data_IF_844189797844
#
_entry.id   IF_844189797844
#
_cell.length_a   1.000
_cell.length_b   1.000
_cell.length_c   1.000
_cell.angle_alpha   90.00
_cell.angle_beta   90.00
_cell.angle_gamma   90.00
#
_symmetry.space_group_name_H-M   'P 1'
#
loop_
_entity.id
_entity.type
_entity.pdbx_description
1 polymer ?
#
# COMPACT_ATOMS: atom_id res chain seq x y z
N UNK A 1 7.67 17.44 -14.06
CA UNK A 1 6.21 16.11 -14.42
C UNK A 1 6.50 15.35 -15.60
N UNK A 2 5.74 14.23 -15.80
CA UNK A 2 5.70 13.10 -16.77
C UNK A 2 4.46 12.99 -16.83
N UNK A 3 3.85 12.14 -18.15
CA UNK A 3 2.87 11.96 -18.51
C UNK A 3 2.27 11.06 -17.45
N UNK A 4 1.23 10.24 -17.67
CA UNK A 4 0.69 9.24 -16.78
C UNK A 4 0.95 7.83 -17.06
N UNK A 5 1.35 7.29 -18.37
CA UNK A 5 1.86 5.92 -18.65
C UNK A 5 3.41 6.10 -18.52
N UNK A 6 4.49 7.27 -18.30
CA UNK A 6 5.84 7.34 -17.83
C UNK A 6 6.33 5.86 -16.34
N UNK A 7 7.28 5.13 -16.93
CA UNK A 7 7.35 4.38 -15.78
C UNK A 7 8.70 3.86 -16.57
N UNK A 8 10.07 4.51 -15.36
CA UNK A 8 11.70 4.43 -15.68
C UNK A 8 11.72 2.69 -15.22
N UNK A 9 13.03 2.44 -15.59
CA UNK A 9 13.89 1.37 -15.02
C UNK A 9 13.72 1.17 -13.29
N UNK A 10 13.57 0.50 -12.66
CA UNK A 10 13.22 1.01 -11.24
C UNK A 10 14.58 0.61 -10.83
N UNK A 11 14.75 1.90 -9.71
CA UNK A 11 16.26 1.60 -8.86
C UNK A 11 15.67 0.89 -7.55
N UNK A 12 16.31 0.31 -6.86
CA UNK A 12 15.61 -0.74 -5.76
C UNK A 12 16.58 0.12 -4.70
N UNK A 13 15.62 0.17 -3.40
CA UNK A 13 16.75 0.85 -2.32
C UNK A 13 16.07 -0.10 -1.15
N UNK A 14 17.62 -0.11 -0.53
CA UNK A 14 17.72 -1.09 0.95
C UNK A 14 18.05 -2.46 0.67
N UNK A 15 17.15 -3.23 1.41
CA UNK A 15 17.62 -4.87 0.91
C UNK A 15 16.30 -6.00 1.37
N UNK A 16 16.83 -6.91 1.02
CA UNK A 16 15.57 -8.50 0.62
C UNK A 16 15.31 -8.16 -0.62
N UNK A 17 14.24 -9.05 -0.82
CA UNK A 17 13.77 -9.51 -1.94
C UNK A 17 12.01 -8.78 -1.99
N UNK A 18 11.95 -8.29 -0.88
CA UNK A 18 10.62 -7.48 -0.62
C UNK A 18 10.58 -5.65 -0.40
N UNK A 19 10.73 -5.51 -1.63
CA UNK A 19 10.34 -3.97 -2.02
C UNK A 19 8.93 -3.30 -2.18
N UNK A 20 8.61 -2.07 -1.47
CA UNK A 20 7.27 -1.55 -2.11
C UNK A 20 7.44 0.17 -3.00
N UNK A 21 6.62 -0.18 -3.97
CA UNK A 21 6.61 1.23 -4.44
C UNK A 21 5.03 1.94 -3.95
N UNK A 22 5.22 2.99 -3.53
CA UNK A 22 4.08 3.88 -3.05
C UNK A 22 3.49 4.84 -4.53
N UNK A 23 2.68 4.88 -5.22
CA UNK A 23 1.86 6.05 -5.47
C UNK A 23 0.75 6.73 -4.81
N UNK A 24 1.01 7.88 -4.71
CA UNK A 24 0.37 8.65 -3.88
C UNK A 24 -0.48 10.05 -4.50
N UNK A 25 -1.48 10.30 -4.39
CA UNK A 25 -2.21 10.96 -5.37
C UNK A 25 -2.58 12.10 -4.45
N UNK A 26 -2.15 13.09 -5.02
CA UNK A 26 -2.32 14.59 -4.35
C UNK A 26 -3.13 15.60 -4.98
N UNK A 27 -3.95 16.46 -3.64
CA UNK A 27 -4.59 17.51 -4.57
C UNK A 27 -3.93 18.64 -4.23
N UNK A 28 -4.18 20.04 -5.46
CA UNK A 28 -3.61 21.21 -5.13
C UNK A 28 -4.78 21.97 -5.62
N UNK A 29 -4.90 23.45 -4.85
CA UNK A 29 -5.40 24.59 -6.03
C UNK A 29 -4.13 24.63 -6.31
N UNK A 30 -4.07 25.21 -7.98
CA UNK A 30 -4.23 25.74 -9.18
C UNK A 30 -2.93 26.95 -8.96
N UNK A 31 -3.18 27.75 -7.54
CA UNK A 31 -2.22 28.75 -7.56
C UNK A 31 -0.79 28.06 -6.81
N UNK A 32 -0.98 27.12 -5.63
CA UNK A 32 0.19 26.33 -5.17
C UNK A 32 0.52 25.70 -6.11
N UNK A 33 0.66 24.54 -6.97
CA UNK A 33 0.72 23.69 -7.92
C UNK A 33 2.06 23.71 -8.16
N UNK A 34 2.71 24.91 -8.89
CA UNK A 34 3.95 24.93 -9.35
C UNK A 34 4.74 24.78 -7.90
N UNK A 35 4.45 25.23 -7.14
CA UNK A 35 5.27 25.52 -5.40
C UNK A 35 5.57 23.90 -5.09
N UNK A 36 4.46 23.25 -5.06
CA UNK A 36 4.62 21.74 -4.17
C UNK A 36 5.24 21.35 -5.41
N UNK A 37 5.30 21.26 -6.78
CA UNK A 37 6.04 20.31 -7.38
C UNK A 37 6.94 20.84 -7.56
N UNK A 38 7.72 21.88 -7.19
CA UNK A 38 9.00 22.28 -7.38
C UNK A 38 9.86 21.82 -6.24
N UNK A 39 8.81 21.91 -4.61
CA UNK A 39 9.07 21.06 -3.67
C UNK A 39 9.65 19.63 -3.09
N UNK A 40 8.38 18.85 -3.87
CA UNK A 40 8.54 17.63 -4.09
C UNK A 40 9.49 17.17 -4.81
N UNK A 41 9.75 17.81 -5.62
CA UNK A 41 11.12 16.82 -6.73
C UNK A 41 12.53 17.10 -6.13
N UNK A 42 12.24 18.43 -5.30
CA UNK A 42 13.92 19.19 -4.39
C UNK A 42 13.99 18.04 -3.20
N UNK A 43 12.72 17.45 -2.48
CA UNK A 43 12.93 16.94 -1.29
C UNK A 43 13.41 15.19 -1.46
N UNK A 44 12.73 14.76 -3.39
CA UNK A 44 12.51 13.08 -3.39
C UNK A 44 13.58 13.12 -4.02
N UNK A 45 14.69 14.47 -5.04
CA UNK A 45 15.58 14.08 -5.42
C UNK A 45 15.24 12.87 -6.91
N UNK A 46 16.03 12.07 -7.03
CA UNK A 46 16.11 10.38 -7.72
C UNK A 46 15.42 9.37 -7.21
N UNK A 47 14.45 9.78 -5.87
CA UNK A 47 13.97 8.55 -5.02
C UNK A 47 12.55 8.31 -5.68
N UNK A 48 12.07 9.78 -6.24
CA UNK A 48 10.75 9.77 -6.92
C UNK A 48 10.61 10.24 -8.11
N UNK A 49 9.60 10.15 -8.81
CA UNK A 49 9.03 11.40 -10.37
C UNK A 49 7.33 11.50 -9.62
N UNK A 50 7.40 12.58 -10.28
CA UNK A 50 5.60 12.85 -10.57
C UNK A 50 5.17 12.77 -11.47
N UNK A 51 3.87 12.71 -12.01
CA UNK A 51 3.09 12.08 -12.90
C UNK A 51 1.72 12.99 -12.96
N UNK A 52 1.54 13.49 -14.22
CA UNK A 52 0.12 13.92 -14.30
C UNK A 52 -0.82 12.51 -14.25
N UNK A 53 -2.29 12.83 -12.87
CA UNK A 53 -3.31 11.85 -13.35
C UNK A 53 -4.30 12.92 -13.79
N UNK A 54 -5.26 12.25 -14.50
CA UNK A 54 -6.63 12.89 -15.03
C UNK A 54 -7.53 12.90 -14.07
N UNK A 55 -7.20 11.81 -12.83
CA UNK A 55 -8.53 11.46 -11.54
C UNK A 55 -8.25 12.29 -10.59
N UNK A 56 -7.04 13.18 -11.03
CA UNK A 56 -6.40 13.92 -9.24
C UNK A 56 -7.58 15.66 -9.83
N UNK A 57 -8.04 15.64 -11.25
CA UNK A 57 -8.61 17.27 -11.13
C UNK A 57 -7.01 18.24 -11.41
N UNK A 58 -6.46 18.69 -10.08
CA UNK A 58 -5.61 19.52 -10.07
C UNK A 58 -4.98 19.06 -8.96
N UNK A 59 -3.36 18.53 -9.24
CA UNK A 59 -2.61 17.37 -8.39
C UNK A 59 -1.64 17.11 -8.92
N UNK A 60 -0.78 16.01 -8.10
CA UNK A 60 -0.03 14.92 -8.90
C UNK A 60 -0.25 13.82 -8.41
N UNK A 61 0.60 12.60 -9.14
CA UNK A 61 0.84 11.81 -8.55
C UNK A 61 2.25 11.63 -8.20
N UNK A 62 2.81 11.26 -7.05
CA UNK A 62 4.26 10.91 -6.37
C UNK A 62 4.24 9.70 -6.53
N UNK A 63 5.47 8.77 -7.26
CA UNK A 63 5.56 7.60 -7.79
C UNK A 63 7.41 7.56 -7.38
N UNK A 64 7.22 6.42 -6.38
CA UNK A 64 8.88 6.17 -5.84
C UNK A 64 9.43 4.87 -6.59
N UNK A 65 10.27 5.02 -6.63
CA UNK A 65 11.32 3.86 -6.67
C UNK A 65 11.04 2.51 -5.51
N UNK A 66 11.11 1.62 -6.13
CA UNK A 66 10.82 0.31 -4.95
C UNK A 66 11.94 0.58 -4.00
N UNK A 67 11.27 0.41 -2.60
CA UNK A 67 12.03 0.54 -1.33
C UNK A 67 11.70 -0.80 -0.26
N UNK A 68 12.66 -1.38 0.04
CA UNK A 68 12.40 -1.95 1.39
C UNK A 68 12.01 -1.26 2.28
N UNK A 69 10.86 -1.87 3.43
CA UNK A 69 10.26 -1.23 4.32
C UNK A 69 11.13 -0.32 5.34
N UNK A 70 12.19 -1.05 5.65
CA UNK A 70 13.03 -0.53 6.87
C UNK A 70 13.75 0.73 6.05
N UNK A 71 14.18 0.98 4.92
CA UNK A 71 14.14 1.90 3.94
C UNK A 71 13.09 2.95 4.33
N UNK A 72 12.64 2.42 3.73
CA UNK A 72 11.48 3.69 3.48
C UNK A 72 11.17 4.28 4.62
N UNK A 73 10.93 3.83 6.35
CA UNK A 73 10.86 4.26 7.39
C UNK A 73 12.13 5.13 7.96
N UNK A 74 13.14 4.90 7.19
CA UNK A 74 14.47 6.06 7.84
C UNK A 74 14.55 6.75 6.91
N UNK A 75 14.56 6.51 5.58
CA UNK A 75 15.28 7.49 4.70
C UNK A 75 14.11 8.15 3.56
N UNK A 76 12.70 7.84 3.45
CA UNK A 76 11.74 8.48 2.76
C UNK A 76 12.04 9.84 3.73
N UNK A 77 11.79 11.06 2.66
CA UNK A 77 11.43 12.31 3.53
C UNK A 77 10.21 12.76 3.92
N UNK A 78 9.93 11.75 4.84
CA UNK A 78 8.86 11.87 5.72
C UNK A 78 8.31 13.60 5.93
N UNK A 79 8.60 14.59 6.44
CA UNK A 79 8.85 15.56 6.61
C UNK A 79 7.51 16.92 5.19
N UNK A 80 8.40 15.98 4.58
CA UNK A 80 7.55 16.91 3.12
C UNK A 80 6.31 16.57 3.05
N UNK A 81 5.14 15.34 3.48
CA UNK A 81 4.01 15.55 3.54
C UNK A 81 3.27 16.84 4.59
N UNK A 82 3.49 17.16 5.45
CA UNK A 82 3.43 18.26 6.14
C UNK A 82 3.99 19.29 5.78
N UNK A 83 4.84 19.34 4.60
CA UNK A 83 5.40 20.77 3.75
C UNK A 83 4.57 21.06 2.97
N UNK A 84 3.96 19.82 2.29
CA UNK A 84 3.34 20.21 1.16
C UNK A 84 1.64 20.25 1.52
N UNK A 85 1.15 19.78 2.63
CA UNK A 85 0.15 20.72 3.75
C UNK A 85 0.14 22.17 3.80
N UNK A 86 1.17 22.47 4.15
CA UNK A 86 1.19 23.92 4.74
C UNK A 86 1.55 24.64 3.44
N UNK A 87 1.87 24.39 2.38
CA UNK A 87 1.40 24.89 1.18
C UNK A 87 0.09 24.94 0.38
N UNK A 88 -1.08 24.62 1.44
CA UNK A 88 -1.95 24.67 0.73
C UNK A 88 -2.59 22.99 -0.04
N UNK A 89 -1.59 22.03 -0.52
CA UNK A 89 -2.40 20.89 -0.72
C UNK A 89 -2.73 19.64 0.49
N UNK A 90 -3.64 18.52 -0.46
CA UNK A 90 -4.85 18.42 0.03
C UNK A 90 -4.81 16.93 -0.25
N UNK A 91 -5.65 15.92 0.73
CA UNK A 91 -6.34 15.07 -0.46
C UNK A 91 -7.80 15.15 0.72
N UNK A 92 -8.62 13.96 -0.29
CA UNK A 92 -9.79 13.52 0.25
C UNK A 92 -10.01 12.11 -0.01
N UNK A 93 -11.11 11.62 -0.34
CA UNK A 93 -11.92 10.64 -0.39
C UNK A 93 -11.84 9.76 -1.51
N UNK A 94 -11.51 10.95 -2.56
CA UNK A 94 -11.54 11.05 -3.97
C UNK A 94 -10.01 10.53 -4.95
N UNK A 95 -9.00 10.62 -3.96
CA UNK A 95 -7.40 9.81 -4.43
C UNK A 95 -7.01 8.90 -3.53
N UNK A 96 -6.03 7.98 -3.76
CA UNK A 96 -5.48 6.98 -3.64
C UNK A 96 -4.36 6.86 -2.85
N UNK A 97 -3.72 5.94 -2.46
CA UNK A 97 -2.60 5.41 -2.04
C UNK A 97 -2.56 3.67 -2.54
N UNK A 98 -1.73 3.96 -3.77
CA UNK A 98 -1.33 2.68 -3.58
C UNK A 98 -0.05 1.94 -3.53
N UNK A 99 -0.17 0.79 -3.03
CA UNK A 99 1.15 -0.10 -2.61
C UNK A 99 1.50 -0.73 -3.43
N UNK A 100 2.31 -1.27 -4.39
CA UNK A 100 3.12 -1.77 -4.82
C UNK A 100 4.13 -3.06 -4.24
N UNK A 101 3.59 -3.98 -4.33
CA UNK A 101 4.81 -4.81 -3.22
C UNK A 101 5.25 -5.77 -4.37
N UNK A 102 6.90 -6.24 -4.35
CA UNK A 102 7.45 -7.62 -5.43
C UNK A 102 7.12 -8.38 -5.41
N UNK A 103 6.85 -9.02 -5.99
CA UNK A 103 6.57 -10.56 -6.11
C UNK A 103 7.51 -11.46 -5.50
N UNK A 104 8.77 -11.74 -6.05
CA UNK A 104 10.01 -11.71 -5.43
C UNK A 104 10.12 -11.50 -3.86
N UNK A 105 9.21 -10.95 -2.90
CA UNK A 105 9.12 -10.97 -1.81
C UNK A 105 8.63 -11.78 -0.86
N UNK A 106 7.67 -12.62 -1.95
CA UNK A 106 6.59 -14.01 -1.61
C UNK A 106 7.43 -15.47 -1.94
N UNK A 107 7.80 -16.39 -0.91
CA UNK A 107 8.20 -17.48 -0.22
C UNK A 107 7.52 -18.21 -1.26
N UNK A 108 6.78 -18.40 -1.37
CA UNK A 108 6.09 -19.30 -2.68
C UNK A 108 4.70 -18.53 -3.43
N UNK A 109 4.24 -19.44 -4.04
CA UNK A 109 2.19 -19.22 -4.70
C UNK A 109 1.56 -19.46 -3.19
N UNK A 110 2.07 -20.51 -2.37
CA UNK A 110 0.94 -21.17 -1.10
C UNK A 110 1.18 -19.90 -0.04
N UNK A 111 2.35 -19.09 -0.10
CA UNK A 111 2.37 -18.22 0.46
C UNK A 111 1.59 -16.89 -0.28
N UNK A 112 1.47 -16.37 -1.25
CA UNK A 112 0.62 -15.47 -2.07
C UNK A 112 -0.73 -16.13 -1.63
N UNK A 113 -1.51 -17.34 -1.74
CA UNK A 113 -2.42 -17.42 -1.37
C UNK A 113 -2.86 -17.23 -0.04
N UNK A 114 -2.08 -17.60 1.08
CA UNK A 114 -2.34 -17.06 2.78
C UNK A 114 -2.08 -15.75 2.83
N UNK A 115 -1.04 -14.70 2.15
CA UNK A 115 -1.69 -13.36 2.06
C UNK A 115 -2.84 -13.26 1.14
N UNK A 116 -3.05 -13.41 0.72
CA UNK A 116 -4.77 -12.72 -0.35
C UNK A 116 -5.70 -13.17 0.75
N UNK A 117 -5.64 -14.80 1.01
CA UNK A 117 -6.67 -14.84 2.15
C UNK A 117 -7.34 -14.27 3.03
N UNK A 118 -5.72 -14.20 4.22
CA UNK A 118 -5.49 -13.23 5.13
C UNK A 118 -6.77 -11.73 4.62
N UNK A 119 -5.85 -11.03 3.71
CA UNK A 119 -6.29 -9.54 3.41
C UNK A 119 -7.68 -9.41 2.93
N UNK A 120 -8.53 -10.51 2.05
CA UNK A 120 -10.08 -10.22 2.02
C UNK A 120 -10.70 -11.27 2.71
N UNK A 121 -10.43 -11.41 3.83
CA UNK A 121 -10.77 -12.43 5.09
C UNK A 121 -11.21 -10.96 5.99
N UNK A 122 -9.86 -10.01 6.13
CA UNK A 122 -10.21 -8.90 7.07
C UNK A 122 -10.66 -7.60 6.41
N UNK A 123 -11.73 -8.23 5.16
CA UNK A 123 -12.22 -6.35 4.48
C UNK A 123 -12.45 -5.34 5.03
N UNK A 124 -13.14 -5.86 6.28
CA UNK A 124 -13.54 -4.64 7.50
C UNK A 124 -12.96 -3.72 8.08
N UNK A 125 -11.87 -4.58 8.77
CA UNK A 125 -10.68 -3.75 9.33
C UNK A 125 -9.47 -3.34 8.12
N UNK A 126 -9.24 -3.59 7.48
CA UNK A 126 -8.93 -3.67 6.18
C UNK A 126 -8.82 -2.08 5.31
N UNK A 127 -10.54 -1.74 5.35
CA UNK A 127 -11.51 -0.81 5.12
C UNK A 127 -11.08 -0.02 5.76
N UNK A 128 -11.35 -0.22 7.59
CA UNK A 128 -10.92 0.88 8.23
C UNK A 128 -9.42 1.35 8.10
N UNK A 129 -8.76 0.27 8.01
CA UNK A 129 -7.60 0.84 8.29
C UNK A 129 -7.08 1.96 7.09
N UNK A 130 -8.07 1.54 5.64
CA UNK A 130 -7.71 2.55 4.67
C UNK A 130 -7.88 3.86 4.90
N UNK A 131 -9.26 4.34 5.64
CA UNK A 131 -9.99 5.26 5.91
C UNK A 131 -10.39 5.77 4.53
N UNK A 132 -11.22 4.98 3.77
CA UNK A 132 -11.97 5.00 2.67
C UNK A 132 -12.79 3.72 2.68
N UNK A 133 -14.32 3.96 1.72
CA UNK A 133 -14.37 2.84 1.14
C UNK A 133 -14.22 2.22 0.13
N UNK A 134 -13.84 0.41 -0.21
CA UNK A 134 -13.50 0.46 -1.59
C UNK A 134 -14.73 0.59 -2.46
N UNK A 135 -14.15 1.05 -3.61
CA UNK A 135 -15.20 1.28 -4.73
C UNK A 135 -15.00 0.28 -5.41
N UNK A 136 -15.15 1.03 -6.73
CA UNK A 136 -14.67 0.30 -8.25
C UNK A 136 -13.67 -0.15 -8.16
N UNK A 137 -12.74 0.53 -7.84
CA UNK A 137 -11.78 0.39 -8.76
C UNK A 137 -10.35 -0.01 -7.27
N UNK A 138 -11.31 -0.16 -5.95
CA UNK A 138 -10.38 -1.43 -5.07
C UNK A 138 -11.34 -2.47 -4.61
N UNK A 139 -12.12 -2.94 -5.52
CA UNK A 139 -13.32 -4.06 -4.90
C UNK A 139 -12.66 -4.91 -4.28
N UNK A 140 -13.59 -5.46 -3.05
CA UNK A 140 -13.19 -6.97 -2.34
C UNK A 140 -13.91 -7.56 -3.32
N UNK A 141 -14.11 -8.10 -4.25
CA UNK A 141 -15.24 -8.83 -5.09
C UNK A 141 -15.53 -9.78 -4.24
N UNK A 142 -16.38 -11.13 -4.42
CA UNK A 142 -16.65 -11.98 -3.79
C UNK A 142 -16.25 -13.37 -4.67
N UNK A 143 -15.79 -12.91 -6.00
CA UNK A 143 -15.37 -13.51 -6.84
C UNK A 143 -13.58 -13.28 -6.99
N UNK A 144 -13.36 -12.65 -6.68
CA UNK A 144 -11.95 -12.95 -6.53
C UNK A 144 -11.81 -13.52 -5.26
N UNK A 145 -12.54 -13.09 -4.22
CA UNK A 145 -12.34 -13.92 -2.94
C UNK A 145 -12.44 -15.69 -3.26
N UNK A 146 -13.27 -15.69 -3.83
CA UNK A 146 -13.29 -17.38 -4.16
C UNK A 146 -12.28 -17.80 -4.56
N UNK A 147 -11.59 -16.80 -5.80
CA UNK A 147 -10.86 -17.55 -6.81
C UNK A 147 -9.38 -17.80 -6.35
N UNK A 148 -8.87 -17.04 -5.04
CA UNK A 148 -7.50 -16.84 -4.64
C UNK A 148 -6.62 -18.17 -5.10
N UNK A 149 -7.27 -19.28 -4.66
CA UNK A 149 -6.70 -20.52 -4.29
C UNK A 149 -6.37 -20.87 -6.05
N UNK A 150 -7.15 -21.01 -6.88
CA UNK A 150 -6.79 -20.98 -8.15
C UNK A 150 -5.66 -20.02 -8.89
N UNK A 151 -5.99 -18.19 -8.84
CA UNK A 151 -4.88 -17.76 -8.96
C UNK A 151 -3.31 -18.40 -8.30
N UNK A 152 -3.39 -18.56 -7.17
CA UNK A 152 -2.07 -19.27 -6.77
C UNK A 152 -1.96 -20.71 -7.29
N UNK A 153 -2.82 -21.21 -8.06
CA UNK A 153 -2.53 -22.34 -9.01
C UNK A 153 -1.72 -21.97 -10.32
N UNK A 154 -1.68 -20.87 -10.68
CA UNK A 154 -1.94 -20.42 -11.65
C UNK A 154 -3.12 -19.45 -13.34
N UNK A 155 -3.82 -19.51 -12.37
CA UNK A 155 -5.05 -19.04 -13.20
C UNK A 155 -5.60 -17.47 -13.13
N UNK A 156 -5.04 -16.74 -14.24
CA UNK A 156 -5.23 -15.53 -13.94
C UNK A 156 -6.25 -14.91 -14.78
N UNK A 157 -7.11 -15.43 -15.37
CA UNK A 157 -8.33 -14.87 -15.71
C UNK A 157 -9.87 -14.47 -14.74
N UNK A 158 -9.28 -14.87 -13.50
CA UNK A 158 -10.30 -14.44 -12.26
C UNK A 158 -10.01 -13.02 -11.71
N UNK A 159 -8.91 -12.18 -12.25
CA UNK A 159 -8.44 -11.27 -11.25
C UNK A 159 -8.20 -9.87 -12.18
N UNK A 160 -9.48 -8.76 -12.18
CA UNK A 160 -9.33 -7.42 -12.74
C UNK A 160 -8.42 -6.67 -12.25
N UNK A 161 -7.99 -5.51 -12.67
CA UNK A 161 -7.27 -4.39 -12.25
C UNK A 161 -7.58 -3.64 -11.13
N UNK A 162 -9.20 -3.92 -11.08
CA UNK A 162 -9.95 -2.80 -10.44
C UNK A 162 -10.11 -3.95 -8.85
N UNK A 163 -9.08 -4.26 -8.92
CA UNK A 163 -9.29 -4.98 -7.44
C UNK A 163 -8.79 -4.46 -5.84
N UNK A 164 -9.17 -4.85 -4.99
CA UNK A 164 -8.54 -4.58 -3.84
C UNK A 164 -7.31 -4.91 -4.45
N UNK A 165 -6.64 -6.24 -4.51
CA UNK A 165 -5.33 -6.63 -4.83
C UNK A 165 -5.27 -6.71 -5.95
N UNK A 166 -4.73 -5.60 -7.09
CA UNK A 166 -4.28 -5.85 -8.97
C UNK A 166 -3.41 -6.95 -8.83
N UNK A 167 -3.20 -7.68 -9.37
CA UNK A 167 -2.59 -9.17 -10.07
C UNK A 167 -1.95 -8.74 -11.35
N UNK A 168 -2.34 -8.13 -11.95
CA UNK A 168 -2.22 -8.09 -13.33
C UNK A 168 -0.54 -7.48 -13.47
N UNK A 169 -0.01 -6.54 -12.73
CA UNK A 169 1.27 -6.04 -12.79
C UNK A 169 2.30 -7.74 -12.54
N UNK A 170 3.23 -7.48 -13.57
CA UNK A 170 3.99 -8.40 -14.08
C UNK A 170 4.58 -8.98 -12.91
N UNK A 171 5.65 -7.92 -12.46
CA UNK A 171 6.70 -8.21 -10.68
C UNK A 171 5.80 -7.79 -9.28
N UNK A 172 4.82 -7.07 -9.39
CA UNK A 172 4.58 -6.49 -8.14
C UNK A 172 2.86 -7.22 -8.34
N UNK A 173 2.59 -7.13 -6.75
CA UNK A 173 1.08 -7.04 -6.49
C UNK A 173 0.63 -5.28 -6.14
N UNK A 174 -0.13 -4.52 -6.91
CA UNK A 174 -0.77 -3.43 -6.43
C UNK A 174 -2.11 -3.76 -5.27
N UNK A 175 -1.74 -3.15 -4.05
CA UNK A 175 -2.67 -2.95 -3.20
C UNK A 175 -3.48 -1.29 -3.29
N UNK A 176 -4.35 -1.20 -3.51
CA UNK A 176 -5.37 0.16 -3.97
C UNK A 176 -6.17 0.33 -2.97
N UNK A 177 -6.19 -0.35 -2.13
CA UNK A 177 -7.33 0.13 -1.00
C UNK A 177 -7.24 1.63 -0.19
N UNK A 178 -6.15 2.31 -0.08
CA UNK A 178 -6.00 3.26 1.06
C UNK A 178 -6.28 4.25 -0.09
N UNK A 179 -6.75 5.33 1.18
CA UNK A 179 -7.46 7.01 0.67
C UNK A 179 -5.64 7.55 0.65
N UNK A 180 -5.60 8.49 0.09
CA UNK A 180 -4.42 9.53 0.06
C UNK A 180 -4.50 10.26 1.18
N UNK A 181 -2.92 10.81 1.94
CA UNK A 181 -3.01 11.19 3.01
C UNK A 181 -1.57 12.17 2.99
N UNK A 182 -1.49 13.24 3.73
CA UNK A 182 -0.16 14.27 4.03
C UNK A 182 -0.10 13.92 5.39
N UNK A 183 -0.78 13.01 5.86
CA UNK A 183 0.15 12.85 7.30
C UNK A 183 0.62 11.34 7.13
N UNK A 184 2.03 11.56 7.70
CA UNK A 184 3.12 10.69 8.30
C UNK A 184 2.67 9.51 8.57
N UNK A 185 1.97 9.15 9.55
CA UNK A 185 1.69 8.31 10.18
C UNK A 185 0.93 7.22 9.51
N UNK A 186 -0.20 7.72 8.75
CA UNK A 186 -1.80 7.74 7.54
C UNK A 186 -0.38 6.59 6.87
N UNK A 187 0.42 7.22 6.03
CA UNK A 187 1.02 6.70 5.06
C UNK A 187 2.10 5.25 5.79
N UNK A 188 2.27 5.59 6.78
CA UNK A 188 3.60 4.87 7.22
C UNK A 188 2.74 3.57 7.87
N UNK A 189 1.61 3.58 7.97
CA UNK A 189 0.74 2.82 8.74
C UNK A 189 0.26 1.67 7.23
N UNK A 190 0.43 2.62 6.21
CA UNK A 190 -0.29 1.97 5.07
C UNK A 190 0.82 0.95 4.34
N UNK A 191 1.73 1.08 4.39
CA UNK A 191 2.91 0.31 4.01
C UNK A 191 3.89 -0.73 4.83
N UNK A 192 3.71 -0.07 6.55
CA UNK A 192 3.46 -1.13 7.26
C UNK A 192 2.59 -2.24 7.34
N UNK A 193 1.28 -2.00 6.95
CA UNK A 193 0.06 -3.00 6.95
C UNK A 193 0.83 -4.25 5.73
N UNK A 194 0.91 -3.20 4.73
CA UNK A 194 1.40 -4.47 3.43
C UNK A 194 2.88 -5.20 3.95
N UNK A 195 3.49 -4.61 4.20
CA UNK A 195 5.00 -5.49 4.38
C UNK A 195 4.50 -6.63 5.64
N UNK A 196 3.67 -5.91 6.79
CA UNK A 196 3.64 -6.90 8.08
C UNK A 196 2.44 -7.86 7.59
N UNK A 197 1.49 -7.50 6.74
CA UNK A 197 0.88 -8.91 6.62
C UNK A 197 1.48 -9.69 5.76
N UNK A 198 2.47 -9.53 4.81
CA UNK A 198 3.02 -10.33 4.12
C UNK A 198 4.37 -11.01 4.91
N UNK A 199 4.79 -10.52 6.21
CA UNK A 199 5.68 -11.19 6.49
C UNK A 199 4.99 -11.85 7.46
N UNK A 200 4.24 -11.50 8.38
CA UNK A 200 3.03 -12.09 9.15
C UNK A 200 2.37 -13.46 8.65
N UNK A 201 2.09 -13.46 7.45
CA UNK A 201 1.37 -14.65 6.76
C UNK A 201 2.33 -15.73 5.97
N UNK A 202 3.84 -15.39 5.98
CA UNK A 202 5.23 -16.03 4.91
C UNK A 202 4.81 -17.35 6.11
N UNK A 203 4.75 -17.43 7.68
CA UNK A 203 4.98 -18.56 8.39
C UNK A 203 4.29 -19.14 8.35
N UNK A 204 2.49 -19.25 8.42
CA UNK A 204 1.71 -19.40 8.92
C UNK A 204 1.54 -21.01 8.58
N UNK A 205 1.16 -22.04 9.28
CA UNK A 205 0.68 -23.49 8.81
C UNK A 205 -0.12 -23.75 8.14
N UNK A 206 -0.91 -24.68 7.96
CA UNK A 206 -2.22 -24.89 8.09
C UNK A 206 -2.99 -25.29 9.84
N UNK A 207 -2.26 -25.59 10.24
CA UNK A 207 -2.15 -25.65 11.69
C UNK A 207 -2.81 -24.41 12.56
N UNK A 208 -2.09 -23.69 12.47
CA UNK A 208 -2.38 -22.08 12.69
C UNK A 208 -3.50 -21.49 12.53
N UNK A 209 -3.72 -21.30 11.07
CA UNK A 209 -4.95 -21.25 10.15
C UNK A 209 -5.88 -21.52 10.80
N UNK A 210 -5.89 -23.18 10.99
CA UNK A 210 -7.03 -23.80 11.42
C UNK A 210 -7.60 -23.88 12.43
N UNK A 211 -6.51 -24.05 13.79
CA UNK A 211 -6.54 -24.06 15.31
C UNK A 211 -6.14 -22.94 15.46
N UNK A 212 -5.40 -22.25 15.51
CA UNK A 212 -5.25 -20.80 15.99
C UNK A 212 -5.73 -19.83 15.44
N UNK A 213 -6.31 -20.00 14.62
CA UNK A 213 -7.67 -18.80 13.88
C UNK A 213 -6.54 -17.72 13.32
N UNK A 214 -5.20 -18.23 12.74
CA UNK A 214 -4.31 -17.45 12.13
C UNK A 214 -4.71 -16.28 11.06
N UNK A 215 -5.52 -16.38 10.53
CA UNK A 215 -6.13 -15.77 9.18
C UNK A 215 -7.04 -14.73 9.89
N UNK A 216 -7.32 -14.44 11.50
CA UNK A 216 -8.25 -13.57 11.96
C UNK A 216 -7.42 -12.52 12.27
N UNK A 217 -8.09 -11.08 12.15
CA UNK A 217 -7.62 -10.18 12.61
C UNK A 217 -6.34 -9.53 13.93
N UNK A 218 -7.18 -10.16 15.33
CA UNK A 218 -7.09 -10.28 16.31
C UNK A 218 -5.59 -11.22 16.47
N UNK A 219 -5.27 -12.43 15.71
CA UNK A 219 -4.11 -13.20 15.41
C UNK A 219 -2.94 -12.01 14.99
N UNK A 220 -3.16 -11.44 13.85
CA UNK A 220 -2.23 -10.31 13.39
C UNK A 220 -1.87 -9.18 14.36
N UNK A 221 -2.85 -8.70 14.98
CA UNK A 221 -2.54 -7.68 15.97
C UNK A 221 -2.01 -8.02 16.66
N UNK A 222 -2.23 -9.50 17.51
CA UNK A 222 -1.13 -10.00 18.56
C UNK A 222 0.06 -9.93 17.94
N UNK A 223 0.34 -10.40 16.45
CA UNK A 223 1.74 -10.52 16.08
C UNK A 223 2.37 -9.13 16.02
N UNK A 224 1.39 -8.27 15.60
CA UNK A 224 2.08 -6.58 15.16
C UNK A 224 2.70 -6.25 16.61
N UNK A 225 1.95 -6.19 17.52
CA UNK A 225 1.61 -5.87 19.45
C UNK A 225 3.19 -6.15 19.23
N UNK A 226 4.31 -7.59 18.91
CA UNK A 226 5.55 -8.11 19.02
C UNK A 226 6.70 -7.84 18.47
N UNK A 227 6.27 -6.83 17.08
CA UNK A 227 7.37 -6.68 16.26
C UNK A 227 7.20 -5.00 15.89
N UNK A 228 7.89 -4.72 16.78
CA UNK A 228 8.12 -2.82 16.87
C UNK A 228 8.50 -2.19 15.87
N UNK A 229 9.40 -2.90 15.00
CA UNK A 229 9.37 -2.30 13.34
C UNK A 229 8.50 -1.59 12.66
N UNK A 230 6.97 -2.57 13.18
CA UNK A 230 5.78 -1.62 12.25
C UNK A 230 5.23 -0.95 13.69
N UNK A 231 5.49 -0.69 14.42
CA UNK A 231 4.94 0.96 15.60
C UNK A 231 3.96 1.67 14.65
N UNK A 232 4.19 2.06 13.56
CA UNK A 232 3.26 3.24 12.85
C UNK A 232 1.68 2.24 12.83
N UNK A 233 2.26 1.28 12.14
CA UNK A 233 0.47 0.44 11.84
C UNK A 233 -0.24 0.17 13.50
N UNK A 234 0.76 -0.05 14.54
CA UNK A 234 -0.26 -0.18 15.68
C UNK A 234 -0.28 1.04 16.03
N UNK A 235 -0.11 2.26 15.94
CA UNK A 235 -0.39 3.27 16.80
C UNK A 235 -2.01 3.57 15.49
N UNK A 236 -1.51 3.50 14.30
CA UNK A 236 -2.92 4.12 13.57
C UNK A 236 -4.02 2.65 13.62
N UNK A 237 -3.92 1.76 14.05
CA UNK A 237 -4.80 0.76 14.32
C UNK A 237 -5.34 1.42 15.94
N UNK A 238 -4.57 1.71 16.44
CA UNK A 238 -5.29 2.23 17.78
C UNK A 238 -6.33 3.08 17.83
N UNK A 239 -5.70 4.02 17.32
CA UNK A 239 -6.48 5.64 16.79
C UNK A 239 -7.68 5.33 16.15
N UNK A 240 -7.74 4.26 14.99
CA UNK A 240 -9.08 3.71 14.73
C UNK A 240 -9.75 2.91 15.22
N UNK A 241 -9.20 2.56 16.66
CA UNK A 241 -10.08 1.45 17.37
C UNK A 241 -10.39 0.26 16.69
N UNK A 242 -9.39 -0.05 15.80
CA UNK A 242 -9.42 -1.48 15.12
C UNK A 242 -7.96 -2.73 15.79
N UNK A 243 -7.36 -2.09 16.85
CA UNK A 243 -6.66 -3.32 17.10
C UNK A 243 -6.84 -3.97 17.85
N UNK A 244 -8.00 -4.44 17.75
CA UNK A 244 -9.12 -5.64 18.64
C UNK A 244 -9.23 -6.52 18.22
#
# INVERSE_FOLDING_TARGET
>A
MHEYSYKPDPEFHGRGPLFLGMELEIKTPQVVFGDCVDLALDQLGDLAYLKEDGSIGCGFELVTHPMSYAWAMRRFPWPLLGQLHALGAYTDTGVGLHVHVSRAGFASPAHVFRWMKFFYRNQTHATTLARRDPDYWASFSPRARARVADFAKGERWAFGRTQAINVQPEHTFEVRIFASSLVPQQVQAALAFVAGSIEYTRHLTAGDIARRRGWEWPAFVAWIRSHPEYRPLLVEMEDLACAS
#
